data_IF_279380223682
#
_entry.id   IF_279380223682
#
_cell.length_a   1.000
_cell.length_b   1.000
_cell.length_c   1.000
_cell.angle_alpha   90.00
_cell.angle_beta   90.00
_cell.angle_gamma   90.00
#
_symmetry.space_group_name_H-M   'P 1'
#
loop_
_entity.id
_entity.type
_entity.pdbx_description
1 polymer ?
#
# COMPACT_ATOMS: atom_id res chain seq x y z
N UNK A 1 -16.60 30.80 -3.73
CA UNK A 1 -16.83 29.17 -4.45
C UNK A 1 -15.88 29.34 -6.07
N UNK A 2 -15.35 28.65 -6.50
CA UNK A 2 -14.22 28.21 -7.20
C UNK A 2 -15.45 28.24 -8.61
N UNK A 3 -15.24 28.83 -10.01
CA UNK A 3 -16.49 28.59 -11.12
C UNK A 3 -15.17 27.97 -12.13
N UNK A 4 -14.21 28.03 -12.62
CA UNK A 4 -13.50 27.41 -13.25
C UNK A 4 -12.28 26.38 -12.53
N UNK A 5 -12.47 25.03 -12.06
CA UNK A 5 -11.33 24.39 -11.56
C UNK A 5 -10.02 24.68 -11.86
N UNK A 6 -9.56 24.67 -13.19
CA UNK A 6 -8.21 25.32 -13.79
C UNK A 6 -7.65 26.60 -13.89
N UNK A 7 -8.78 27.06 -13.39
CA UNK A 7 -7.70 28.19 -12.28
C UNK A 7 -7.02 28.64 -11.47
N UNK A 8 -7.05 26.91 -11.03
CA UNK A 8 -6.51 26.78 -9.32
C UNK A 8 -4.75 26.37 -9.77
N UNK A 9 -4.52 25.84 -11.03
CA UNK A 9 -3.33 25.83 -11.55
C UNK A 9 -2.75 25.03 -10.44
N UNK A 10 -3.70 23.46 -10.21
CA UNK A 10 -2.88 22.57 -9.64
C UNK A 10 -1.60 21.81 -9.67
N UNK A 11 -0.83 21.43 -9.18
CA UNK A 11 0.46 20.68 -9.34
C UNK A 11 0.33 19.67 -8.00
N UNK A 12 0.71 18.30 -8.48
CA UNK A 12 1.08 17.30 -7.47
C UNK A 12 2.80 17.62 -7.65
N UNK A 13 3.10 17.70 -5.77
CA UNK A 13 4.46 17.60 -5.39
C UNK A 13 4.27 16.31 -4.47
N UNK A 14 5.87 15.59 -4.06
CA UNK A 14 5.70 14.81 -3.19
C UNK A 14 5.05 15.61 -1.64
N UNK A 15 5.02 14.57 -0.94
CA UNK A 15 4.39 14.92 0.03
C UNK A 15 4.82 14.40 1.68
N UNK A 16 5.12 13.52 1.80
CA UNK A 16 5.39 12.31 2.99
C UNK A 16 6.03 11.50 2.42
N UNK A 17 7.54 10.69 3.10
CA UNK A 17 8.29 9.50 2.73
C UNK A 17 7.76 8.96 3.94
N UNK A 18 7.66 7.32 3.59
CA UNK A 18 6.82 6.50 4.56
C UNK A 18 8.12 5.82 4.58
N UNK A 19 8.22 4.97 6.14
CA UNK A 19 8.98 4.02 5.75
C UNK A 19 8.53 3.41 7.29
N UNK A 20 7.71 1.54 6.54
CA UNK A 20 7.32 0.76 7.51
C UNK A 20 8.83 0.35 8.74
N UNK A 21 8.29 0.30 9.79
CA UNK A 21 9.54 -0.71 10.58
C UNK A 21 9.25 -1.99 11.33
N UNK A 22 7.49 -1.69 11.50
CA UNK A 22 6.80 -2.97 12.07
C UNK A 22 5.61 -3.18 11.52
N UNK A 23 5.73 -4.31 10.50
CA UNK A 23 4.42 -4.63 9.35
C UNK A 23 3.33 -4.85 10.02
N UNK A 24 3.33 -5.66 10.85
CA UNK A 24 2.25 -5.86 12.03
C UNK A 24 1.19 -4.89 12.32
N UNK A 25 2.79 -4.13 13.46
CA UNK A 25 2.12 -2.95 13.86
C UNK A 25 1.12 -1.99 13.27
N UNK A 26 1.89 -1.82 12.07
CA UNK A 26 1.50 -0.45 10.62
C UNK A 26 -0.07 -1.31 10.24
N UNK A 27 -0.21 -2.14 9.80
CA UNK A 27 -0.86 -3.14 8.86
C UNK A 27 -2.48 -3.47 10.29
N UNK A 28 -2.34 -3.44 11.46
CA UNK A 28 -3.26 -3.70 12.55
C UNK A 28 -3.87 -1.98 13.01
N UNK A 29 -2.67 -1.23 12.52
CA UNK A 29 -3.41 0.31 12.91
C UNK A 29 -3.89 0.82 12.01
N UNK A 30 -4.27 0.35 10.90
CA UNK A 30 -5.09 0.49 9.63
C UNK A 30 -6.31 0.01 9.35
N UNK A 31 -7.39 0.56 8.90
CA UNK A 31 -8.51 -0.39 8.37
C UNK A 31 -8.93 -0.22 6.88
N UNK A 32 -9.16 -1.25 6.53
CA UNK A 32 -9.31 -1.98 5.16
C UNK A 32 -10.82 -1.54 4.36
N UNK A 33 -10.78 -1.21 3.24
CA UNK A 33 -12.20 -1.07 2.92
C UNK A 33 -12.84 -2.20 2.57
N UNK A 34 -12.81 -3.31 2.67
CA UNK A 34 -13.60 -4.68 2.37
C UNK A 34 -12.86 -5.87 3.37
N UNK A 35 -13.83 -6.54 3.33
CA UNK A 35 -13.81 -8.14 4.18
C UNK A 35 -12.37 -8.85 3.04
N UNK A 36 -11.89 -8.29 2.19
CA UNK A 36 -10.64 -9.10 1.32
C UNK A 36 -9.82 -9.29 2.16
N UNK A 37 -9.05 -10.74 1.14
CA UNK A 37 -7.89 -10.95 1.83
C UNK A 37 -6.81 -11.04 0.91
N UNK A 38 -5.30 -10.55 0.62
CA UNK A 38 -3.98 -10.87 0.31
C UNK A 38 -3.35 -11.22 0.74
N UNK A 39 -1.99 -12.25 0.38
CA UNK A 39 -1.03 -12.85 1.10
C UNK A 39 0.02 -11.93 0.08
N UNK A 40 0.88 -10.77 1.02
CA UNK A 40 2.33 -10.25 0.84
C UNK A 40 3.57 -10.73 0.66
N UNK A 41 4.39 -11.26 0.10
CA UNK A 41 5.86 -11.19 0.12
C UNK A 41 6.59 -10.04 -0.08
N UNK A 42 6.93 -9.98 1.32
CA UNK A 42 7.38 -8.53 1.76
C UNK A 42 9.29 -8.62 1.85
N UNK A 43 10.02 -7.85 1.25
CA UNK A 43 11.26 -7.74 1.12
C UNK A 43 11.51 -6.87 1.61
N UNK A 44 12.62 -6.96 2.69
CA UNK A 44 13.08 -5.99 3.73
C UNK A 44 14.70 -6.37 3.95
N UNK A 45 15.42 -5.67 3.34
CA UNK A 45 17.13 -5.79 3.61
C UNK A 45 17.33 -4.84 4.84
N UNK A 46 16.30 -4.07 5.42
CA UNK A 46 17.06 -3.14 6.41
C UNK A 46 16.28 -3.65 8.14
N UNK A 47 15.33 -4.31 7.26
CA UNK A 47 14.49 -4.86 8.51
C UNK A 47 13.95 -6.08 8.52
N UNK A 48 15.08 -6.93 8.68
CA UNK A 48 14.75 -8.47 8.06
C UNK A 48 13.74 -9.07 9.17
N UNK A 49 13.42 -8.59 9.95
CA UNK A 49 11.96 -9.16 10.92
C UNK A 49 10.81 -8.61 9.83
N UNK A 50 10.28 -7.88 8.87
CA UNK A 50 9.71 -7.47 7.68
C UNK A 50 9.60 -8.64 7.18
N UNK A 51 10.66 -9.28 6.87
CA UNK A 51 10.94 -9.91 5.52
C UNK A 51 9.97 -11.12 5.32
N UNK A 52 9.10 -11.57 4.49
CA UNK A 52 8.51 -12.93 4.26
C UNK A 52 7.28 -12.32 4.39
N UNK A 53 6.24 -13.53 4.15
CA UNK A 53 4.59 -13.53 4.23
C UNK A 53 3.88 -13.30 4.92
N UNK A 54 2.92 -12.12 4.58
CA UNK A 54 2.11 -11.70 5.56
C UNK A 54 0.83 -11.62 4.54
N UNK A 55 -0.60 -12.09 5.74
CA UNK A 55 -1.84 -12.64 5.17
C UNK A 55 -2.58 -10.78 5.88
N UNK A 56 -3.11 -10.06 4.33
CA UNK A 56 -3.30 -9.17 5.19
C UNK A 56 -4.64 -9.20 4.67
N UNK A 57 -6.11 -8.38 5.61
CA UNK A 57 -7.13 -8.63 5.25
C UNK A 57 -8.28 -8.75 6.72
N UNK A 58 -8.81 -9.91 6.85
CA UNK A 58 -9.46 -10.23 8.18
C UNK A 58 -8.87 -10.47 9.43
N UNK A 59 -7.62 -10.88 9.17
CA UNK A 59 -6.09 -11.03 10.25
C UNK A 59 -5.18 -10.27 9.40
N UNK A 60 -4.35 -9.90 10.35
CA UNK A 60 -3.32 -9.78 10.22
C UNK A 60 -2.12 -10.23 10.36
N UNK A 61 -1.47 -11.46 10.05
CA UNK A 61 -0.24 -12.19 10.32
C UNK A 61 0.88 -12.71 8.90
N UNK A 62 1.66 -13.18 9.80
CA UNK A 62 2.49 -14.03 8.69
C UNK A 62 1.96 -15.77 8.70
N UNK A 63 2.28 -15.78 7.73
CA UNK A 63 1.62 -17.22 6.76
C UNK A 63 2.74 -17.90 5.96
N UNK A 64 2.51 -19.26 5.47
CA UNK A 64 3.04 -19.70 5.01
C UNK A 64 2.34 -19.93 3.14
N UNK A 65 1.17 -19.42 3.53
CA UNK A 65 0.33 -20.06 2.50
C UNK A 65 1.73 -18.81 0.95
N UNK A 66 0.78 -19.78 -0.12
CA UNK A 66 1.74 -18.84 -1.28
C UNK A 66 1.11 -17.74 -1.53
N UNK A 67 2.47 -16.47 -2.03
CA UNK A 67 1.81 -15.21 -1.82
C UNK A 67 1.26 -14.81 -3.30
N UNK A 68 0.29 -13.84 -3.24
CA UNK A 68 -0.93 -13.47 -4.26
C UNK A 68 0.25 -12.47 -5.08
N UNK A 69 0.97 -11.53 -3.73
CA UNK A 69 1.77 -10.74 -4.76
C UNK A 69 3.23 -10.52 -3.70
N UNK A 70 4.40 -10.45 -4.46
CA UNK A 70 5.71 -9.89 -4.16
C UNK A 70 6.08 -8.40 -4.17
N UNK A 71 6.37 -7.77 -3.40
CA UNK A 71 7.28 -6.25 -3.57
C UNK A 71 7.79 -5.91 -2.26
N UNK A 72 8.85 -4.73 -2.71
CA UNK A 72 9.43 -4.16 -1.60
C UNK A 72 8.57 -3.46 -0.40
N UNK A 73 9.24 -3.14 0.91
CA UNK A 73 8.68 -2.71 1.94
C UNK A 73 8.22 -0.86 1.45
N UNK A 74 9.40 -0.90 1.02
CA UNK A 74 9.03 0.66 0.29
C UNK A 74 7.99 0.84 -0.32
N UNK A 75 7.47 -0.31 -1.65
CA UNK A 75 6.57 -0.26 -2.03
C UNK A 75 5.00 -0.31 -1.84
N UNK A 76 5.27 -1.23 -0.24
CA UNK A 76 3.95 -1.04 0.42
C UNK A 76 3.74 0.02 0.86
N UNK A 77 5.27 0.55 1.34
CA UNK A 77 4.86 1.83 2.34
C UNK A 77 4.19 3.51 1.58
N UNK A 78 4.51 3.10 -0.03
CA UNK A 78 4.09 4.10 -0.91
C UNK A 78 1.97 3.86 -0.89
N UNK A 79 1.67 2.63 -0.88
CA UNK A 79 0.05 2.18 -0.87
C UNK A 79 -0.16 2.48 0.39
N UNK A 80 0.31 2.42 1.82
CA UNK A 80 -0.20 2.03 2.61
C UNK A 80 -1.29 3.25 3.33
N UNK A 81 -0.94 4.50 2.76
CA UNK A 81 -1.95 5.69 2.97
C UNK A 81 -2.71 5.73 1.89
N UNK A 82 -2.93 4.86 1.29
CA UNK A 82 -4.06 4.83 -0.28
C UNK A 82 -3.82 6.21 -1.32
N UNK A 83 -2.53 6.65 -1.44
CA UNK A 83 -2.16 7.99 -2.63
C UNK A 83 -1.94 6.82 -3.84
N UNK A 84 -1.05 5.66 -3.61
CA UNK A 84 -1.35 4.80 -4.74
C UNK A 84 -1.73 3.51 -4.44
N UNK A 85 -1.40 2.94 -5.89
CA UNK A 85 -2.14 1.85 -6.31
C UNK A 85 -1.54 0.57 -6.38
N UNK A 86 -1.76 -0.53 -5.97
CA UNK A 86 -0.74 -1.86 -6.03
C UNK A 86 -0.92 -1.92 -7.91
N UNK A 87 -2.05 -2.14 -8.52
CA UNK A 87 -1.93 -2.37 -10.10
C UNK A 87 -1.32 -0.54 -10.68
N UNK A 88 -0.79 0.14 -9.91
CA UNK A 88 0.04 1.15 -10.24
C UNK A 88 1.56 0.83 -10.27
N UNK A 89 1.76 0.42 -9.33
CA UNK A 89 3.48 -0.36 -8.87
C UNK A 89 3.44 -1.44 -9.59
N UNK A 90 2.33 -2.21 -10.17
CA UNK A 90 2.56 -3.25 -11.02
C UNK A 90 3.09 -3.39 -12.71
N UNK A 91 2.24 -1.99 -12.89
CA UNK A 91 2.00 -1.34 -14.30
C UNK A 91 3.66 -0.92 -14.46
N UNK A 92 4.49 -0.84 -13.37
CA UNK A 92 6.08 -0.18 -12.93
C UNK A 92 7.10 -1.04 -12.67
N UNK A 93 6.60 -2.57 -12.37
CA UNK A 93 7.04 -3.37 -12.71
C UNK A 93 7.50 -3.25 -10.83
N UNK A 94 7.28 -2.81 -10.25
CA UNK A 94 7.54 -2.70 -8.74
C UNK A 94 7.30 -4.12 -8.26
N UNK A 95 5.85 -4.08 -8.00
CA UNK A 95 4.85 -5.04 -7.51
C UNK A 95 5.10 -6.33 -8.21
N UNK A 96 4.99 -7.37 -8.09
CA UNK A 96 4.48 -8.86 -9.35
C UNK A 96 3.36 -9.48 -8.66
N UNK A 97 2.90 -9.50 -9.52
CA UNK A 97 1.67 -10.73 -9.44
C UNK A 97 1.39 -12.38 -9.30
N UNK A 98 1.17 -12.90 -8.35
CA UNK A 98 1.22 -14.91 -9.13
C UNK A 98 -0.25 -14.53 -9.00
N UNK A 99 -1.18 -14.73 -8.41
CA UNK A 99 -2.44 -14.78 -9.08
C UNK A 99 -3.07 -13.69 -9.62
N UNK A 100 -3.31 -14.06 -10.63
CA UNK A 100 -4.50 -13.26 -11.62
C UNK A 100 -5.20 -12.66 -10.75
N UNK A 101 -5.31 -11.41 -10.90
CA UNK A 101 -6.45 -10.10 -10.22
C UNK A 101 -6.03 -10.09 -8.59
N UNK A 102 -4.99 -10.31 -8.16
CA UNK A 102 -4.14 -10.28 -6.87
C UNK A 102 -4.15 -8.14 -6.49
N UNK A 103 -3.52 -8.10 -7.99
CA UNK A 103 -3.29 -6.38 -7.67
C UNK A 103 -4.54 -5.57 -7.60
N UNK A 104 -5.70 -5.89 -8.34
CA UNK A 104 -7.05 -5.46 -8.17
C UNK A 104 -7.64 -5.85 -6.83
N UNK A 105 -7.71 -6.85 -6.28
CA UNK A 105 -7.94 -7.07 -5.05
C UNK A 105 -7.37 -6.78 -3.64
N UNK A 106 -5.93 -6.22 -3.54
CA UNK A 106 -4.94 -5.50 -3.04
C UNK A 106 -5.29 -3.56 -2.90
N UNK A 107 -5.66 -3.52 -4.16
CA UNK A 107 -6.15 -2.10 -4.55
C UNK A 107 -7.73 -2.21 -4.12
N UNK A 108 -8.68 -2.85 -3.97
CA UNK A 108 -9.90 -3.13 -3.13
C UNK A 108 -9.88 -2.58 -1.89
N UNK A 109 -8.86 -3.63 -1.33
CA UNK A 109 -8.65 -3.69 -0.10
C UNK A 109 -8.06 -2.90 0.85
N UNK A 110 -7.28 -1.84 -0.11
CA UNK A 110 -6.04 -0.85 0.68
C UNK A 110 -7.14 0.61 0.10
N UNK A 111 -7.86 0.98 -0.67
CA UNK A 111 -8.85 1.94 -1.03
C UNK A 111 -8.81 2.69 0.26
N UNK A 112 -8.98 3.69 0.16
CA UNK A 112 -9.23 5.12 1.06
C UNK A 112 -9.95 5.92 0.34
N UNK A 113 -11.13 6.58 0.87
CA UNK A 113 -11.76 7.37 0.40
C UNK A 113 -11.12 8.96 -0.15
N UNK A 114 -10.43 9.49 0.56
CA UNK A 114 -9.69 10.12 0.46
C UNK A 114 -8.02 10.16 0.50
N UNK A 115 -6.85 10.98 -0.64
CA UNK A 115 -5.54 10.56 -0.77
C UNK A 115 -5.53 11.27 1.06
N UNK A 116 -4.42 10.84 0.80
CA UNK A 116 -3.81 11.77 2.37
C UNK A 116 -3.00 12.52 2.23
N UNK A 117 -2.66 13.61 3.11
CA UNK A 117 -2.40 15.37 3.41
C UNK A 117 -1.46 14.77 4.73
N UNK A 118 -0.35 15.88 4.61
CA UNK A 118 0.65 16.22 5.79
C UNK A 118 0.66 17.57 5.53
N UNK A 119 0.22 17.95 6.17
CA UNK A 119 0.11 19.80 6.11
C UNK A 119 1.50 20.42 7.07
N UNK A 120 2.13 19.65 8.01
CA UNK A 120 3.07 19.80 8.79
C UNK A 120 5.12 19.67 7.80
N UNK A 121 5.93 20.58 7.56
CA UNK A 121 7.10 20.08 7.68
C UNK A 121 7.67 20.24 8.69
N UNK A 122 8.42 19.22 8.88
CA UNK A 122 9.89 18.63 9.90
C UNK A 122 10.94 18.40 9.50
#
# INVERSE_FOLDING_TARGET
>A
MVVDARSLHLTAIEGLWLRIVDIEGALKGRSFASDGEVVLDVRDEFCPWNAGRWRVGGDIERTDADPDLELDVADLASVYLGAFTFSRLGAADRVREFQAGALARADDLFRTPRPPYCPEDF
#
